data_IF_530228854337
#
_entry.id   IF_530228854337
#
_cell.length_a   1.000
_cell.length_b   1.000
_cell.length_c   1.000
_cell.angle_alpha   90.00
_cell.angle_beta   90.00
_cell.angle_gamma   90.00
#
_symmetry.space_group_name_H-M   'P 1'
#
loop_
_entity.id
_entity.type
_entity.pdbx_description
1 polymer ?
#
# COMPACT_ATOMS: atom_id res chain seq x y z
N UNK A 1 21.09 -8.66 2.15
CA UNK A 1 19.90 -8.85 2.80
C UNK A 1 19.06 -9.74 1.46
N UNK A 2 17.15 -9.88 1.87
CA UNK A 2 16.45 -9.90 1.13
C UNK A 2 15.17 -9.35 1.08
N UNK A 3 15.52 -8.20 0.01
CA UNK A 3 14.69 -7.30 0.21
C UNK A 3 13.41 -7.52 -0.61
N UNK A 4 12.42 -7.27 -0.65
CA UNK A 4 11.17 -7.49 -0.81
C UNK A 4 10.13 -5.98 -0.97
N UNK A 5 9.94 -6.06 -2.17
CA UNK A 5 9.30 -4.74 -2.93
C UNK A 5 7.68 -4.84 -3.22
N UNK A 6 7.06 -4.17 -2.34
CA UNK A 6 5.64 -4.04 -2.71
C UNK A 6 4.85 -3.30 -3.13
N UNK A 7 3.97 -3.76 -4.02
CA UNK A 7 2.79 -2.88 -4.66
C UNK A 7 1.43 -3.28 -3.95
N UNK A 8 0.88 -1.72 -4.02
CA UNK A 8 -0.25 -1.48 -3.31
C UNK A 8 -1.57 -1.05 -4.76
N UNK A 9 -2.54 -1.96 -5.10
CA UNK A 9 -3.12 -1.79 -6.37
C UNK A 9 -4.29 -1.11 -5.62
N UNK A 10 -4.81 0.16 -5.46
CA UNK A 10 -6.08 0.58 -5.37
C UNK A 10 -6.66 0.48 -3.70
N UNK A 11 -7.61 0.90 -3.48
CA UNK A 11 -7.89 1.43 -1.86
C UNK A 11 -8.28 0.18 -1.28
N UNK A 12 -8.85 -0.64 -1.59
CA UNK A 12 -8.70 -2.00 -0.57
C UNK A 12 -7.46 -2.81 -0.51
N UNK A 13 -6.47 -2.34 -1.01
CA UNK A 13 -5.25 -3.12 -1.08
C UNK A 13 -4.49 -2.37 -0.20
N UNK A 14 -4.80 -0.62 -0.58
CA UNK A 14 -3.86 0.21 0.72
C UNK A 14 -4.98 -0.03 2.52
N UNK A 15 -5.89 -0.45 2.52
CA UNK A 15 -6.30 -0.55 3.42
C UNK A 15 -5.74 -1.58 4.43
N UNK A 16 -5.35 -2.84 3.49
CA UNK A 16 -4.80 -3.87 4.29
C UNK A 16 -3.31 -3.54 4.19
N UNK A 17 -2.65 -2.78 3.28
CA UNK A 17 -1.17 -2.46 3.33
C UNK A 17 -1.01 -1.99 4.33
N UNK A 18 -1.85 -0.89 5.15
CA UNK A 18 -1.90 0.24 6.08
C UNK A 18 -1.19 -0.57 7.67
N UNK A 19 -2.55 -1.64 7.19
CA UNK A 19 -2.00 -2.70 8.58
C UNK A 19 -0.96 -3.25 8.76
N UNK A 20 -0.58 -3.67 7.90
CA UNK A 20 0.56 -4.52 7.82
C UNK A 20 1.60 -3.90 8.03
N UNK A 21 1.80 -2.69 7.14
CA UNK A 21 2.89 -1.98 8.15
C UNK A 21 2.81 -0.88 8.70
N UNK A 22 1.96 -0.47 9.72
CA UNK A 22 1.60 -0.53 11.10
C UNK A 22 2.08 -1.67 12.19
N UNK A 23 1.83 -3.04 11.61
CA UNK A 23 2.24 -3.98 12.42
C UNK A 23 4.13 -4.11 12.14
N UNK A 24 4.34 -3.87 10.69
CA UNK A 24 5.80 -3.75 10.53
C UNK A 24 6.67 -2.98 11.18
N UNK A 25 5.97 -1.91 11.37
CA UNK A 25 6.93 -0.40 12.53
C UNK A 25 6.34 -1.01 13.93
N UNK A 26 5.83 -1.71 14.45
CA UNK A 26 5.94 -1.79 15.51
C UNK A 26 6.82 -3.57 16.10
N UNK A 27 7.64 -3.39 15.08
CA UNK A 27 8.75 -4.64 15.57
C UNK A 27 10.12 -3.74 15.96
N UNK A 28 10.09 -1.88 15.26
CA UNK A 28 11.30 -1.54 15.78
C UNK A 28 11.77 -1.38 16.90
N UNK A 29 13.05 -1.64 16.96
CA UNK A 29 13.55 -1.67 18.84
C UNK A 29 14.14 -0.37 19.02
N UNK A 30 13.41 0.66 19.11
CA UNK A 30 14.24 2.04 19.26
C UNK A 30 15.15 1.79 20.72
N UNK A 31 14.96 0.96 21.51
CA UNK A 31 16.18 1.33 22.80
C UNK A 31 17.18 0.25 22.72
N UNK A 32 17.76 -0.04 21.26
CA UNK A 32 19.02 -0.71 21.36
C UNK A 32 19.11 -1.85 22.19
N UNK A 33 18.38 -2.18 23.53
CA UNK A 33 18.29 -3.22 24.39
C UNK A 33 18.54 -4.91 23.97
N UNK A 34 17.47 -5.01 23.04
CA UNK A 34 17.31 -6.11 22.70
C UNK A 34 17.41 -6.06 20.89
N UNK A 35 17.92 -7.62 20.25
CA UNK A 35 18.58 -7.73 18.63
C UNK A 35 16.62 -7.93 18.02
N UNK A 36 16.22 -7.39 17.22
CA UNK A 36 14.94 -7.40 16.96
C UNK A 36 14.83 -9.10 16.32
N UNK A 37 13.80 -9.25 16.75
CA UNK A 37 13.38 -10.66 15.93
C UNK A 37 12.96 -10.84 14.64
N UNK A 38 12.48 -9.71 13.82
CA UNK A 38 11.97 -9.51 12.71
C UNK A 38 13.08 -8.83 12.24
N UNK A 39 13.75 -8.88 10.87
CA UNK A 39 14.54 -8.33 10.40
C UNK A 39 13.42 -7.17 9.53
N UNK A 40 13.68 -6.02 9.82
CA UNK A 40 13.10 -4.53 9.26
C UNK A 40 13.58 -4.43 8.05
N UNK A 41 14.65 -4.36 7.42
CA UNK A 41 15.73 -4.01 6.38
C UNK A 41 15.03 -5.12 4.81
N UNK A 42 14.34 -6.14 5.16
CA UNK A 42 13.63 -6.77 4.02
C UNK A 42 12.48 -5.80 3.45
N UNK A 43 11.85 -5.21 4.11
CA UNK A 43 10.80 -4.29 3.66
C UNK A 43 11.09 -2.73 3.63
N UNK A 44 11.98 -2.60 4.80
CA UNK A 44 12.69 -0.99 4.99
C UNK A 44 13.81 -0.89 4.82
N UNK A 45 13.67 0.94 4.13
CA UNK A 45 15.22 1.24 3.02
C UNK A 45 15.28 1.94 3.92
N UNK A 46 16.98 1.85 4.55
CA UNK A 46 17.56 3.73 5.63
C UNK A 46 17.31 4.61 5.02
N UNK A 47 17.29 5.71 4.83
CA UNK A 47 17.45 6.68 4.39
C UNK A 47 17.57 8.26 5.40
N UNK A 48 17.91 9.27 5.20
CA UNK A 48 18.25 10.34 6.22
C UNK A 48 17.54 11.26 5.43
N UNK A 49 16.72 12.15 7.06
CA UNK A 49 15.37 12.68 6.65
C UNK A 49 15.80 13.89 6.57
N UNK A 50 15.21 14.88 6.62
CA UNK A 50 15.79 16.47 6.45
C UNK A 50 16.68 17.32 7.14
N UNK A 51 16.16 16.61 8.90
CA UNK A 51 16.79 16.95 9.85
C UNK A 51 17.95 15.94 10.28
N UNK A 52 18.23 15.48 9.16
CA UNK A 52 19.71 14.34 9.37
C UNK A 52 19.54 13.53 10.24
N UNK A 53 18.20 12.91 10.65
CA UNK A 53 17.92 11.69 11.78
C UNK A 53 17.79 9.83 10.24
N UNK A 54 18.38 9.19 10.94
CA UNK A 54 17.99 8.54 10.67
C UNK A 54 16.30 7.73 10.13
N UNK A 55 15.65 7.68 9.24
CA UNK A 55 14.57 7.47 8.87
C UNK A 55 14.55 6.43 8.56
N UNK A 56 13.49 5.33 8.26
CA UNK A 56 13.24 4.46 7.89
C UNK A 56 11.64 5.02 6.85
N UNK A 57 11.91 4.45 5.52
CA UNK A 57 10.54 4.39 4.93
C UNK A 57 10.70 2.85 3.95
N UNK A 58 9.21 2.48 4.23
CA UNK A 58 9.30 1.12 3.43
C UNK A 58 9.60 1.45 1.92
N UNK A 59 9.56 0.27 1.62
CA UNK A 59 9.80 -0.15 -0.29
C UNK A 59 8.44 -0.40 -0.77
N UNK A 60 7.78 0.45 -1.11
CA UNK A 60 6.98 0.06 -1.84
C UNK A 60 5.98 1.43 -2.71
N UNK A 61 5.10 0.92 -3.33
CA UNK A 61 4.77 1.75 -4.29
C UNK A 61 3.27 1.50 -4.21
N UNK A 62 2.33 2.75 -3.95
CA UNK A 62 1.02 2.78 -3.52
C UNK A 62 0.05 3.63 -4.91
N UNK A 63 -0.84 3.11 -5.08
CA UNK A 63 -1.59 3.66 -6.57
C UNK A 63 -2.96 3.67 -5.88
N UNK A 64 -3.21 4.82 -6.05
CA UNK A 64 -4.98 4.98 -5.71
C UNK A 64 -5.69 6.24 -6.46
N UNK A 65 -6.94 6.23 -6.22
CA UNK A 65 -7.42 7.09 -7.10
C UNK A 65 -7.36 8.36 -6.01
N UNK A 66 -7.85 9.62 -7.29
CA UNK A 66 -7.89 10.89 -6.57
C UNK A 66 -8.65 11.02 -5.77
N UNK A 67 -8.33 11.50 -4.26
CA UNK A 67 -9.07 11.81 -3.57
C UNK A 67 -8.94 10.25 -2.24
N UNK A 68 -8.27 9.33 -3.11
CA UNK A 68 -8.03 7.95 -2.20
C UNK A 68 -6.91 8.14 -1.23
N UNK A 69 -6.44 8.84 -1.03
CA UNK A 69 -5.34 9.42 0.02
C UNK A 69 -5.49 10.01 1.29
N UNK A 70 -7.06 10.76 0.99
CA UNK A 70 -7.04 11.58 2.13
C UNK A 70 -6.09 12.29 2.43
N UNK A 71 -5.51 12.88 3.70
CA UNK A 71 -4.74 13.48 4.23
C UNK A 71 -4.24 13.03 3.69
N UNK A 72 -3.17 12.36 3.50
CA UNK A 72 -1.69 11.62 3.65
C UNK A 72 -1.28 12.74 2.14
N UNK A 73 -0.19 13.69 2.33
CA UNK A 73 0.25 14.58 1.07
C UNK A 73 1.63 14.08 0.75
N UNK A 74 1.84 14.20 -0.39
CA UNK A 74 2.94 13.44 -1.18
C UNK A 74 4.11 14.15 -0.70
N UNK A 75 4.33 15.31 0.38
CA UNK A 75 5.55 15.58 1.02
C UNK A 75 5.08 15.22 2.33
N UNK A 76 5.50 14.35 3.11
CA UNK A 76 5.39 14.07 4.37
C UNK A 76 6.21 15.15 4.69
N UNK A 77 6.55 15.66 6.34
CA UNK A 77 7.41 16.38 7.22
C UNK A 77 8.77 16.02 7.00
N UNK A 78 9.02 14.98 6.53
CA UNK A 78 10.43 14.25 5.95
C UNK A 78 11.30 14.81 4.92
N UNK A 79 10.00 15.66 4.07
CA UNK A 79 10.55 16.31 3.04
C UNK A 79 10.25 17.64 2.63
N UNK A 80 9.17 18.20 3.81
CA UNK A 80 9.12 19.57 3.31
C UNK A 80 9.98 20.54 3.39
N UNK A 81 11.41 20.59 3.10
CA UNK A 81 12.61 21.42 3.19
C UNK A 81 12.84 21.43 1.77
N UNK A 82 12.11 20.19 0.68
CA UNK A 82 12.52 20.23 -1.04
C UNK A 82 12.09 21.37 -1.51
N UNK A 83 10.85 21.52 -1.03
CA UNK A 83 9.71 22.32 -2.09
C UNK A 83 9.99 23.73 -2.22
N UNK A 84 10.73 24.66 -1.43
CA UNK A 84 11.44 25.89 -1.20
C UNK A 84 12.17 26.12 -2.16
N UNK A 85 12.56 25.04 -2.84
CA UNK A 85 14.14 25.40 -3.83
C UNK A 85 13.49 25.38 -5.08
N UNK A 86 12.45 24.12 -5.49
CA UNK A 86 11.95 23.82 -7.01
C UNK A 86 10.69 24.77 -7.66
N UNK A 87 9.84 24.86 -6.47
CA UNK A 87 8.70 25.87 -7.14
C UNK A 87 8.75 26.71 -8.06
N UNK A 88 9.84 27.40 -8.08
CA UNK A 88 10.20 28.28 -8.97
C UNK A 88 10.67 28.68 -10.23
N UNK A 89 11.01 27.46 -11.09
CA UNK A 89 11.19 27.15 -12.59
C UNK A 89 10.37 26.60 -13.17
N UNK A 90 9.13 26.97 -14.04
CA UNK A 90 8.25 26.51 -14.95
C UNK A 90 7.61 26.90 -16.08
N UNK A 91 7.97 27.40 -16.62
CA UNK A 91 7.73 27.96 -18.02
C UNK A 91 6.79 27.97 -18.65
N UNK A 92 5.67 28.13 -18.21
CA UNK A 92 4.08 28.08 -18.92
C UNK A 92 3.59 29.69 -18.83
N UNK A 93 3.34 30.05 -19.90
CA UNK A 93 2.75 31.48 -20.35
C UNK A 93 0.74 31.33 -20.35
N UNK A 94 0.17 30.70 -19.73
CA UNK A 94 -1.05 30.64 -19.10
C UNK A 94 -1.36 29.97 -17.79
N UNK A 95 -2.22 31.21 -17.12
CA UNK A 95 -2.63 31.09 -15.93
C UNK A 95 -3.06 29.81 -15.78
N UNK A 96 -2.64 29.25 -14.84
CA UNK A 96 -3.75 27.80 -14.84
C UNK A 96 -4.87 28.60 -13.31
N UNK A 97 -6.27 28.31 -14.19
CA UNK A 97 -7.67 28.34 -13.12
C UNK A 97 -7.03 26.72 -12.43
N UNK A 98 -6.50 27.55 -11.04
CA UNK A 98 -6.44 26.75 -10.15
C UNK A 98 -7.36 26.21 -9.14
N UNK A 99 -8.47 25.34 -9.52
CA UNK A 99 -9.97 25.16 -8.30
C UNK A 99 -9.52 24.81 -7.06
N UNK A 100 -9.55 25.79 -6.17
CA UNK A 100 -8.95 24.94 -4.41
C UNK A 100 -10.33 23.87 -4.10
N UNK A 101 -9.63 22.75 -4.48
CA UNK A 101 -11.10 21.44 -3.86
C UNK A 101 -11.05 21.74 -2.39
N UNK A 102 -11.71 21.43 -1.82
CA UNK A 102 -11.74 21.12 0.05
C UNK A 102 -10.59 20.84 0.17
N UNK A 103 -9.78 21.27 1.25
CA UNK A 103 -9.00 20.62 1.64
C UNK A 103 -9.32 19.56 3.12
N UNK A 104 -9.18 18.18 3.05
CA UNK A 104 -9.46 17.28 3.98
C UNK A 104 -8.75 17.44 5.46
N UNK A 105 -9.95 17.32 6.35
CA UNK A 105 -9.44 17.81 7.15
C UNK A 105 -8.76 16.29 8.00
N UNK A 106 -7.23 16.47 8.88
CA UNK A 106 -6.68 15.66 9.54
C UNK A 106 -7.54 14.81 10.36
N UNK A 107 -7.83 13.31 10.50
CA UNK A 107 -8.65 12.74 11.58
C UNK A 107 -7.65 13.12 12.99
N UNK A 108 -8.60 12.91 14.05
CA UNK A 108 -7.71 13.30 15.38
C UNK A 108 -7.04 12.75 15.85
N UNK A 109 -6.78 11.43 15.41
CA UNK A 109 -5.71 10.31 15.22
C UNK A 109 -4.24 10.62 14.61
N UNK A 110 -4.97 11.14 13.50
CA UNK A 110 -3.40 12.00 12.67
C UNK A 110 -2.64 13.16 13.76
N UNK A 111 -3.63 14.11 13.73
CA UNK A 111 -2.69 15.63 14.65
C UNK A 111 -2.74 15.11 15.84
N UNK A 112 -2.93 13.52 16.81
CA UNK A 112 -2.29 13.46 17.82
C UNK A 112 -0.85 12.83 17.43
N UNK A 113 -0.64 11.79 16.66
CA UNK A 113 0.64 11.46 16.23
C UNK A 113 1.62 12.81 15.95
N UNK A 114 1.17 13.33 14.90
CA UNK A 114 1.89 14.71 14.91
C UNK A 114 2.58 15.68 16.04
N UNK A 115 1.08 15.51 16.77
CA UNK A 115 1.68 16.47 17.94
C UNK A 115 2.57 15.74 18.99
N UNK A 116 2.57 14.40 18.79
CA UNK A 116 3.47 13.17 20.01
C UNK A 116 2.68 12.83 20.99
N UNK A 117 1.18 13.34 20.80
CA UNK A 117 0.34 13.11 22.09
C UNK A 117 -0.39 11.74 22.15
N UNK A 118 -1.19 11.51 23.53
CA UNK A 118 -1.59 9.84 23.58
C UNK A 118 -2.78 10.02 22.43
N UNK A 119 -2.66 8.96 21.51
CA UNK A 119 -3.84 8.62 20.39
C UNK A 119 -5.35 8.55 20.92
N UNK A 120 -6.43 8.87 20.33
CA UNK A 120 -7.82 8.79 20.39
C UNK A 120 -7.55 7.27 19.98
N UNK A 121 -8.66 6.08 20.92
CA UNK A 121 -8.86 4.79 20.24
C UNK A 121 -9.47 4.97 19.10
N UNK A 122 -8.92 3.99 17.93
CA UNK A 122 -9.71 4.41 16.57
C UNK A 122 -11.37 3.49 16.49
N UNK A 123 -12.15 3.69 15.87
CA UNK A 123 -13.31 3.08 15.50
C UNK A 123 -13.74 3.16 14.33
N UNK A 124 -14.86 2.35 14.21
CA UNK A 124 -15.06 2.15 12.44
C UNK A 124 -15.32 3.77 11.94
N UNK A 125 -16.17 4.52 12.54
CA UNK A 125 -16.92 5.60 12.66
C UNK A 125 -15.60 6.61 12.44
N UNK A 126 -14.20 6.69 12.68
CA UNK A 126 -13.38 7.45 12.71
C UNK A 126 -12.33 7.60 11.38
N UNK A 127 -12.66 6.56 10.74
CA UNK A 127 -11.65 6.29 9.79
C UNK A 127 -12.34 6.64 8.30
N UNK A 128 -12.15 7.10 7.50
CA UNK A 128 -12.96 7.48 6.05
C UNK A 128 -11.86 7.55 5.16
N UNK A 129 -10.40 7.45 5.25
CA UNK A 129 -9.73 6.88 4.76
C UNK A 129 -8.54 5.78 4.93
N UNK A 130 -8.03 5.10 4.50
CA UNK A 130 -6.89 4.52 4.90
C UNK A 130 -5.64 5.01 5.40
N UNK A 131 -5.04 6.37 4.63
CA UNK A 131 -4.47 7.14 5.41
C UNK A 131 -4.61 7.52 7.36
N UNK A 132 -5.90 7.50 7.47
CA UNK A 132 -6.40 7.99 8.49
C UNK A 132 -5.93 7.67 9.83
N UNK A 133 -5.51 5.97 9.63
CA UNK A 133 -4.62 5.48 10.63
C UNK A 133 -3.53 4.98 10.15
N UNK A 134 -2.62 5.08 9.30
CA UNK A 134 -1.34 4.71 8.96
C UNK A 134 -0.35 5.74 9.55
N UNK A 135 0.56 5.17 10.14
CA UNK A 135 1.32 5.16 11.20
C UNK A 135 2.96 5.49 10.20
N UNK A 136 3.22 4.67 9.16
CA UNK A 136 4.84 5.13 8.65
C UNK A 136 4.61 6.43 7.55
N UNK A 137 6.02 6.55 7.66
CA UNK A 137 5.91 7.46 6.58
C UNK A 137 6.73 7.16 4.95
N UNK A 138 5.98 7.19 4.27
CA UNK A 138 6.43 6.88 2.59
C UNK A 138 7.36 7.62 1.89
N UNK A 139 8.03 7.11 1.43
CA UNK A 139 8.73 8.02 0.37
C UNK A 139 7.87 8.89 -0.64
N UNK A 140 8.27 9.98 -1.20
CA UNK A 140 7.77 10.31 -2.25
C UNK A 140 7.15 10.04 -3.46
N UNK A 141 8.14 9.34 -3.72
CA UNK A 141 8.21 8.59 -5.21
C UNK A 141 7.36 6.74 -4.79
N UNK A 142 6.78 6.97 -3.56
CA UNK A 142 6.05 5.79 -2.96
C UNK A 142 4.50 5.90 -3.30
N UNK A 143 4.29 6.82 -3.91
CA UNK A 143 2.59 7.53 -3.63
C UNK A 143 2.48 8.03 -5.41
N UNK A 144 1.80 7.37 -6.24
CA UNK A 144 1.05 7.16 -7.24
C UNK A 144 -0.03 7.75 -7.41
N UNK A 145 -0.69 8.77 -7.65
CA UNK A 145 -2.11 9.18 -7.63
C UNK A 145 -2.37 8.89 -8.97
N UNK A 146 -3.30 8.18 -9.53
CA UNK A 146 -4.30 8.65 -10.28
C UNK A 146 -5.06 9.45 -10.99
N UNK A 147 -5.24 10.51 -11.81
CA UNK A 147 -6.00 11.49 -12.04
C UNK A 147 -7.11 11.33 -12.57
N UNK A 148 -7.11 10.69 -13.84
CA UNK A 148 -8.37 10.23 -14.31
C UNK A 148 -9.67 10.05 -14.08
N UNK A 149 -9.63 9.72 -12.83
CA UNK A 149 -10.69 9.36 -12.05
C UNK A 149 -10.82 9.90 -10.65
N UNK A 150 -11.75 9.94 -9.96
CA UNK A 150 -11.77 10.38 -8.70
C UNK A 150 -12.50 8.90 -8.27
N UNK A 151 -12.54 9.05 -6.61
CA UNK A 151 -12.62 8.21 -6.20
C UNK A 151 -14.40 8.46 -5.62
N UNK A 152 -15.38 7.31 -5.88
CA UNK A 152 -16.73 7.69 -5.38
C UNK A 152 -17.38 8.66 -7.07
N UNK A 153 -16.58 8.31 -8.01
CA UNK A 153 -17.46 9.05 -9.03
C UNK A 153 -18.47 8.40 -9.25
N UNK A 154 -19.54 9.06 -10.44
CA UNK A 154 -20.63 8.44 -10.67
C UNK A 154 -20.98 7.43 -11.62
N UNK A 155 -19.46 7.51 -12.49
CA UNK A 155 -19.29 6.72 -13.48
C UNK A 155 -18.49 5.37 -13.21
N UNK A 156 -18.37 5.06 -11.48
CA UNK A 156 -18.15 3.84 -11.36
C UNK A 156 -16.82 3.11 -12.45
N UNK A 157 -15.95 3.86 -13.05
CA UNK A 157 -15.41 3.37 -14.26
C UNK A 157 -14.56 1.93 -13.55
N UNK A 158 -14.03 1.80 -12.85
CA UNK A 158 -13.59 0.29 -12.73
C UNK A 158 -14.55 -0.80 -12.25
N UNK A 159 -15.25 -0.42 -11.94
CA UNK A 159 -16.49 -2.02 -12.53
C UNK A 159 -16.44 -2.92 -13.24
N UNK A 160 -16.26 -2.26 -14.52
CA UNK A 160 -15.74 -2.72 -15.86
C UNK A 160 -13.94 -3.04 -15.85
N UNK A 161 -14.25 -4.49 -16.47
CA UNK A 161 -12.92 -4.57 -16.39
C UNK A 161 -11.88 -3.96 -17.78
N UNK A 162 -12.81 -3.36 -19.17
CA UNK A 162 -12.25 -3.12 -20.32
C UNK A 162 -12.10 -0.88 -20.03
N UNK A 163 -12.73 -0.86 -19.15
CA UNK A 163 -12.49 0.50 -18.79
C UNK A 163 -10.79 0.75 -18.08
N UNK A 164 -11.07 -0.17 -17.20
CA UNK A 164 -9.69 -0.24 -16.01
C UNK A 164 -8.66 -0.95 -17.36
N UNK A 165 -8.42 -1.72 -18.32
CA UNK A 165 -7.51 -2.03 -19.26
C UNK A 165 -7.14 -1.00 -20.01
N UNK A 166 -8.32 -0.11 -20.34
CA UNK A 166 -7.90 1.41 -21.04
C UNK A 166 -6.93 1.99 -20.76
N UNK A 167 -7.50 2.46 -19.30
CA UNK A 167 -6.55 3.05 -18.86
C UNK A 167 -5.60 2.81 -18.19
N UNK A 168 -4.90 1.65 -18.24
CA UNK A 168 -4.26 1.10 -17.60
C UNK A 168 -2.97 0.92 -19.35
N UNK A 169 -3.95 1.09 -20.17
CA UNK A 169 -2.67 0.99 -21.79
C UNK A 169 -2.60 2.38 -21.26
N UNK A 170 -3.23 3.28 -21.90
CA UNK A 170 -2.85 4.63 -21.93
C UNK A 170 -2.20 5.23 -20.59
N UNK A 171 -2.14 5.05 -19.55
CA UNK A 171 -0.91 5.06 -19.00
C UNK A 171 0.53 4.73 -19.24
N UNK A 172 0.19 3.37 -18.80
CA UNK A 172 1.89 2.88 -19.56
C UNK A 172 2.49 2.95 -20.76
N UNK A 173 1.72 3.24 -21.74
CA UNK A 173 2.03 3.89 -22.97
C UNK A 173 2.66 5.62 -23.04
N UNK A 174 2.49 6.04 -22.05
CA UNK A 174 2.68 7.72 -21.81
C UNK A 174 3.85 7.85 -21.01
N UNK A 175 3.88 6.50 -19.88
CA UNK A 175 4.86 6.68 -18.70
C UNK A 175 5.45 5.58 -17.90
N UNK A 176 5.22 4.25 -18.68
CA UNK A 176 5.79 3.21 -18.71
C UNK A 176 6.12 2.99 -17.14
N UNK A 177 4.94 2.84 -16.54
CA UNK A 177 4.09 3.37 -15.16
C UNK A 177 5.18 2.56 -13.75
N UNK A 178 5.09 1.45 -14.46
CA UNK A 178 5.60 -0.01 -13.23
C UNK A 178 6.75 0.46 -13.39
N UNK A 179 7.59 0.22 -14.62
CA UNK A 179 9.09 0.24 -14.41
C UNK A 179 9.51 1.36 -14.10
N UNK A 180 9.16 2.63 -14.60
CA UNK A 180 9.69 4.39 -13.90
C UNK A 180 9.74 4.29 -12.42
N UNK A 181 8.60 3.11 -11.73
CA UNK A 181 8.08 3.54 -10.05
C UNK A 181 8.82 2.31 -9.55
N UNK A 182 8.94 1.35 -10.02
CA UNK A 182 9.45 0.45 -9.41
C UNK A 182 10.94 0.31 -9.79
N UNK A 183 11.73 0.70 -10.65
CA UNK A 183 13.02 0.88 -11.01
C UNK A 183 13.70 1.55 -9.74
N UNK A 184 13.14 2.44 -9.72
CA UNK A 184 13.64 3.43 -8.43
C UNK A 184 13.72 2.17 -6.92
N UNK A 185 12.99 1.88 -6.58
CA UNK A 185 13.01 1.08 -5.63
C UNK A 185 14.06 -0.60 -6.17
N UNK A 186 13.79 -0.96 -6.90
CA UNK A 186 14.36 -1.91 -7.29
C UNK A 186 15.82 -2.09 -7.53
N UNK A 187 16.24 -0.52 -8.04
CA UNK A 187 18.15 -0.35 -8.07
C UNK A 187 18.73 -0.04 -6.83
N UNK A 188 17.60 0.52 -5.88
CA UNK A 188 18.17 0.74 -4.52
C UNK A 188 17.76 -0.53 -3.79
N UNK A 189 17.95 -1.71 -3.92
CA UNK A 189 18.11 -3.05 -3.43
C UNK A 189 18.75 -3.94 -4.12
N UNK A 190 20.10 -4.55 -3.14
CA UNK A 190 20.96 -4.97 -3.49
C UNK A 190 20.94 -6.49 -3.58
N UNK A 191 19.88 -6.97 -3.28
CA UNK A 191 19.77 -8.30 -3.04
C UNK A 191 17.74 -8.48 -3.26
N UNK A 192 17.13 -7.98 -4.24
CA UNK A 192 15.66 -8.17 -4.80
C UNK A 192 15.60 -9.17 -4.76
N UNK A 193 14.86 -9.96 -3.96
CA UNK A 193 14.34 -11.43 -3.79
C UNK A 193 13.19 -11.35 -4.44
N UNK A 194 11.77 -10.46 -4.10
CA UNK A 194 10.62 -10.67 -4.50
C UNK A 194 9.66 -9.30 -4.49
N UNK A 195 9.12 -9.11 -5.25
CA UNK A 195 7.69 -8.19 -5.30
C UNK A 195 6.32 -9.04 -4.85
N UNK A 196 5.67 -8.42 -3.86
CA UNK A 196 4.49 -8.67 -3.31
C UNK A 196 3.72 -7.49 -3.60
N UNK A 197 2.75 -8.21 -4.44
CA UNK A 197 1.49 -7.32 -5.08
C UNK A 197 0.04 -7.58 -3.98
N UNK A 198 -0.05 -6.54 -3.43
CA UNK A 198 -1.62 -6.33 -2.81
C UNK A 198 -2.64 -5.67 -3.88
N UNK A 199 -3.53 -6.66 -4.03
CA UNK A 199 -4.83 -5.98 -5.11
C UNK A 199 -5.99 -6.92 -4.96
N UNK A 200 -7.09 -6.02 -5.69
CA UNK A 200 -8.59 -6.54 -6.07
C UNK A 200 -8.24 -7.23 -7.36
N UNK A 201 -7.50 -6.43 -8.01
CA UNK A 201 -7.55 -6.63 -9.67
C UNK A 201 -6.47 -6.66 -10.23
N UNK A 202 -5.94 -7.15 -11.13
CA UNK A 202 -4.74 -7.14 -11.44
C UNK A 202 -4.25 -7.18 -13.30
N UNK A 203 -2.97 -6.73 -13.20
CA UNK A 203 -3.15 -6.69 -14.95
C UNK A 203 -1.17 -5.40 -14.73
N UNK A 204 -0.17 -6.66 -14.36
CA UNK A 204 1.10 -6.09 -13.43
C UNK A 204 2.07 -7.38 -14.30
N UNK A 205 2.74 -7.29 -15.04
CA UNK A 205 3.72 -8.26 -15.56
C UNK A 205 5.32 -7.91 -15.04
N UNK A 206 5.66 -8.57 -14.35
CA UNK A 206 7.07 -8.68 -14.26
C UNK A 206 7.68 -10.06 -14.75
N UNK A 207 9.15 -9.57 -15.39
CA UNK A 207 9.61 -10.88 -16.05
C UNK A 207 10.65 -12.10 -15.21
N UNK A 208 10.96 -11.02 -14.31
CA UNK A 208 12.64 -11.56 -14.09
C UNK A 208 12.52 -11.91 -12.33
N UNK A 209 11.29 -11.75 -12.02
CA UNK A 209 11.75 -11.61 -10.17
C UNK A 209 10.55 -12.76 -9.33
N UNK A 210 10.77 -13.41 -8.58
CA UNK A 210 9.33 -13.78 -8.02
C UNK A 210 8.14 -13.43 -7.45
N UNK A 211 7.52 -13.55 -7.95
CA UNK A 211 5.75 -12.25 -7.78
C UNK A 211 4.87 -13.15 -7.09
N UNK A 212 4.94 -12.85 -5.66
CA UNK A 212 3.38 -13.04 -4.75
C UNK A 212 2.50 -12.29 -4.51
N UNK A 213 1.22 -12.47 -5.19
CA UNK A 213 0.12 -11.67 -5.23
C UNK A 213 -1.24 -11.93 -4.28
N UNK A 214 -1.11 -11.02 -3.68
CA UNK A 214 -2.40 -10.94 -2.16
C UNK A 214 -3.81 -10.73 -3.07
N UNK A 215 -4.38 -11.86 -3.58
CA UNK A 215 -6.05 -11.24 -4.10
C UNK A 215 -6.84 -11.06 -3.36
N UNK A 216 -7.12 -9.65 -3.23
CA UNK A 216 -8.49 -9.16 -2.23
C UNK A 216 -9.93 -9.54 -2.58
N UNK A 217 -10.12 -10.61 -2.45
CA UNK A 217 -11.82 -11.24 -2.55
C UNK A 217 -12.49 -10.54 -2.58
N UNK A 218 -13.46 -10.23 -2.56
CA UNK A 218 -14.71 -9.26 -2.10
C UNK A 218 -15.81 -10.57 -2.43
N UNK A 219 -16.30 -10.35 -1.63
CA UNK A 219 -17.73 -10.86 -1.07
C UNK A 219 -18.84 -11.15 -2.23
N UNK A 220 -18.59 -12.10 -2.87
CA UNK A 220 -19.15 -12.54 -4.75
C UNK A 220 -21.00 -12.41 -3.92
N UNK A 221 -21.46 -12.62 -2.72
CA UNK A 221 -22.44 -12.81 -2.53
C UNK A 221 -23.56 -11.35 -2.58
N UNK A 222 -22.75 -10.43 -2.55
CA UNK A 222 -23.04 -8.75 -2.45
C UNK A 222 -23.76 -8.16 -3.33
N UNK A 223 -25.19 -8.04 -3.39
CA UNK A 223 -25.73 -6.71 -4.65
C UNK A 223 -26.73 -7.95 -5.12
N UNK A 224 -26.71 -7.22 -6.12
CA UNK A 224 -27.85 -7.70 -7.56
C UNK A 224 -27.02 -8.29 -8.06
N UNK A 225 -27.74 -9.38 -8.81
CA UNK A 225 -27.52 -10.77 -9.70
C UNK A 225 -26.30 -10.53 -10.59
N UNK A 226 -26.77 -8.96 -11.45
CA UNK A 226 -25.95 -8.39 -12.52
C UNK A 226 -24.56 -8.35 -11.76
N UNK A 227 -24.77 -7.73 -10.84
CA UNK A 227 -23.14 -6.90 -10.55
C UNK A 227 -22.59 -8.56 -9.77
N UNK A 228 -22.64 -9.17 -9.26
CA UNK A 228 -22.28 -10.23 -8.59
C UNK A 228 -21.49 -11.30 -10.14
N UNK A 229 -22.23 -11.23 -11.18
CA UNK A 229 -21.87 -11.62 -11.89
C UNK A 229 -20.43 -10.60 -12.90
N UNK A 230 -20.78 -9.85 -13.31
CA UNK A 230 -19.89 -8.52 -13.43
C UNK A 230 -18.14 -8.80 -12.47
N UNK A 231 -18.64 -9.07 -10.88
CA UNK A 231 -17.57 -9.47 -9.83
C UNK A 231 -16.99 -10.22 -10.69
N UNK A 232 -17.63 -11.86 -10.65
CA UNK A 232 -16.74 -13.26 -10.61
C UNK A 232 -16.27 -12.98 -11.87
N UNK A 233 -16.95 -12.33 -13.09
CA UNK A 233 -16.25 -12.30 -14.47
C UNK A 233 -14.90 -11.86 -14.33
N UNK A 234 -14.91 -10.11 -13.37
CA UNK A 234 -13.33 -10.07 -13.80
C UNK A 234 -12.68 -10.35 -12.30
N UNK A 235 -12.94 -11.45 -11.35
CA UNK A 235 -11.92 -12.06 -10.63
C UNK A 235 -11.71 -12.92 -11.76
N UNK A 236 -12.27 -14.05 -12.32
CA UNK A 236 -12.01 -15.00 -13.24
C UNK A 236 -10.52 -14.44 -14.37
N UNK A 237 -11.03 -13.11 -14.83
CA UNK A 237 -10.10 -12.37 -15.65
C UNK A 237 -8.71 -12.31 -15.26
N UNK A 238 -9.13 -11.10 -13.66
CA UNK A 238 -7.79 -11.65 -12.98
C UNK A 238 -6.85 -12.26 -12.85
N UNK A 239 -7.35 -13.38 -12.48
CA UNK A 239 -6.93 -14.79 -12.34
C UNK A 239 -5.98 -15.47 -13.53
N UNK A 240 -6.76 -15.26 -15.04
CA UNK A 240 -6.37 -15.91 -15.81
C UNK A 240 -5.33 -15.01 -16.15
N UNK A 241 -4.79 -13.90 -16.25
CA UNK A 241 -4.02 -12.96 -16.29
C UNK A 241 -2.64 -13.41 -15.71
N UNK A 242 -3.06 -13.14 -13.97
CA UNK A 242 -2.22 -13.29 -13.39
C UNK A 242 -1.78 -14.60 -12.94
N UNK A 243 -2.12 -15.39 -13.73
CA UNK A 243 -1.47 -17.49 -13.55
C UNK A 243 -0.75 -17.27 -14.45
N UNK A 244 -0.58 -16.18 -15.26
CA UNK A 244 1.13 -16.46 -16.33
C UNK A 244 2.02 -15.85 -15.51
N UNK A 245 2.16 -14.71 -14.91
CA UNK A 245 2.74 -14.15 -14.10
C UNK A 245 3.63 -14.24 -12.95
N UNK A 246 2.73 -14.70 -12.04
CA UNK A 246 2.83 -14.65 -11.01
C UNK A 246 3.16 -16.38 -10.27
N UNK A 247 4.25 -16.33 -9.93
CA UNK A 247 4.80 -17.23 -8.85
C UNK A 247 4.32 -17.85 -7.70
N UNK A 248 3.19 -16.99 -6.97
CA UNK A 248 1.91 -17.74 -6.34
C UNK A 248 1.02 -16.55 -6.00
N UNK A 249 -0.39 -17.16 -6.01
CA UNK A 249 -1.31 -16.76 -6.14
C UNK A 249 -1.88 -16.97 -4.96
N UNK A 250 -2.53 -16.16 -3.87
CA UNK A 250 -2.98 -16.20 -2.48
C UNK A 250 -4.19 -15.68 -2.25
N UNK A 251 -4.89 -15.81 -2.88
CA UNK A 251 -6.83 -15.33 -2.27
C UNK A 251 -6.88 -14.90 -1.41
N UNK A 252 -6.91 -13.84 -0.92
CA UNK A 252 -7.24 -13.31 0.35
C UNK A 252 -8.79 -12.88 1.04
N UNK A 253 -9.80 -13.53 1.19
CA UNK A 253 -10.76 -14.03 1.57
C UNK A 253 -11.86 -13.70 3.10
N UNK A 254 -12.38 -12.89 3.16
CA UNK A 254 -13.28 -13.64 4.93
C UNK A 254 -14.09 -14.77 4.96
N UNK A 255 -13.58 -15.42 5.99
CA UNK A 255 -14.11 -16.99 6.45
C UNK A 255 -15.51 -16.42 6.61
N UNK A 256 -16.36 -17.07 6.12
CA UNK A 256 -18.03 -17.51 6.35
C UNK A 256 -18.52 -17.50 7.41
N UNK A 257 -17.79 -18.52 8.23
CA UNK A 257 -17.63 -18.18 9.95
C UNK A 257 -16.57 -17.38 10.52
N UNK A 258 -16.94 -16.70 11.49
CA UNK A 258 -16.22 -16.26 12.58
C UNK A 258 -15.86 -17.14 13.88
N UNK A 259 -15.07 -17.05 14.60
CA UNK A 259 -15.30 -17.97 16.12
C UNK A 259 -15.94 -16.32 16.72
N UNK A 260 -16.89 -16.91 17.84
CA UNK A 260 -17.90 -15.99 18.74
C UNK A 260 -17.28 -15.33 19.44
N UNK A 261 -16.00 -15.22 19.56
CA UNK A 261 -14.74 -14.30 20.45
C UNK A 261 -14.53 -13.04 19.53
N UNK A 262 -14.62 -13.04 18.21
CA UNK A 262 -14.23 -11.70 17.36
C UNK A 262 -15.41 -11.13 17.07
N UNK A 263 -15.40 -9.74 17.47
CA UNK A 263 -16.01 -8.43 16.86
C UNK A 263 -15.35 -8.09 15.49
N UNK A 264 -16.10 -8.44 14.16
CA UNK A 264 -15.98 -7.98 13.39
C UNK A 264 -17.15 -7.66 12.28
N UNK A 265 -17.01 -6.08 11.81
CA UNK A 265 -18.30 -5.49 10.70
C UNK A 265 -17.37 -6.02 9.63
N UNK A 266 -17.90 -7.12 8.24
CA UNK A 266 -17.18 -7.03 7.34
C UNK A 266 -17.87 -6.17 6.39
N UNK A 267 -18.51 -5.26 6.69
CA UNK A 267 -19.02 -3.55 5.38
C UNK A 267 -17.91 -2.75 5.82
N UNK A 268 -17.11 -3.17 6.80
CA UNK A 268 -16.19 -1.98 7.35
C UNK A 268 -14.86 -2.32 6.32
N UNK A 269 -14.18 -1.66 5.59
CA UNK A 269 -12.84 -2.17 4.81
C UNK A 269 -11.92 -1.98 5.82
N UNK A 270 -11.88 -1.26 6.93
CA UNK A 270 -11.03 -1.22 8.01
C UNK A 270 -11.05 -2.54 8.87
N UNK A 271 -12.26 -2.85 9.38
CA UNK A 271 -12.32 -4.49 9.90
C UNK A 271 -11.53 -5.84 9.09
N UNK A 272 -12.39 -5.47 8.09
CA UNK A 272 -12.28 -6.46 6.88
C UNK A 272 -10.34 -6.88 6.68
N UNK A 273 -10.23 -5.80 6.50
CA UNK A 273 -8.54 -5.78 6.10
C UNK A 273 -7.83 -5.92 7.23
N UNK A 274 -8.13 -5.49 8.91
CA UNK A 274 -7.17 -6.03 9.86
C UNK A 274 -7.25 -7.38 9.63
N UNK A 275 -8.30 -7.90 9.85
CA UNK A 275 -7.95 -9.38 9.61
C UNK A 275 -7.30 -10.12 8.66
N UNK A 276 -7.71 -9.62 7.33
CA UNK A 276 -7.17 -10.27 6.04
C UNK A 276 -5.50 -9.95 6.57
N UNK A 277 -5.11 -9.18 7.13
CA UNK A 277 -3.86 -8.62 7.19
C UNK A 277 -2.72 -9.47 8.61
N UNK A 278 -3.74 -9.86 9.38
CA UNK A 278 -3.46 -11.21 10.50
C UNK A 278 -2.62 -12.54 9.50
N UNK A 279 -3.73 -12.18 8.12
CA UNK A 279 -3.14 -14.00 7.82
C UNK A 279 -2.26 -13.40 7.10
N UNK A 280 -2.33 -12.58 5.81
CA UNK A 280 -0.67 -12.15 5.00
C UNK A 280 0.55 -11.84 6.30
N UNK A 281 0.42 -11.12 7.50
CA UNK A 281 1.26 -11.48 8.44
C UNK A 281 2.11 -12.77 8.37
N UNK A 282 1.23 -13.19 9.41
CA UNK A 282 1.30 -14.86 9.77
C UNK A 282 2.25 -15.48 8.48
N UNK A 283 1.71 -15.15 7.01
CA UNK A 283 1.91 -15.97 6.34
C UNK A 283 3.58 -15.75 5.58
N UNK A 284 3.96 -13.99 5.76
CA UNK A 284 5.16 -13.48 5.35
C UNK A 284 6.50 -13.40 6.45
N UNK A 285 5.73 -13.40 7.39
CA UNK A 285 6.66 -13.85 9.39
C UNK A 285 8.03 -14.18 8.98
N UNK A 286 7.73 -15.77 8.10
CA UNK A 286 9.31 -16.48 8.21
C UNK A 286 9.97 -15.55 6.72
N UNK A 287 9.79 -15.18 5.94
CA UNK A 287 10.44 -14.46 5.27
C UNK A 287 11.50 -13.49 5.83
N UNK A 288 10.81 -13.19 7.10
CA UNK A 288 11.89 -11.70 7.87
C UNK A 288 12.31 -11.74 8.97
N UNK A 289 12.22 -12.99 9.53
CA UNK A 289 12.67 -13.84 11.27
C UNK A 289 14.50 -13.90 10.34
N UNK A 290 14.41 -13.54 11.81
CA UNK A 290 16.67 -13.44 11.55
C UNK A 290 16.80 -15.12 11.89
N UNK A 291 17.27 -15.38 10.78
CA UNK A 291 17.87 -16.66 10.88
C UNK A 291 18.47 -17.76 11.91
N UNK A 292 18.48 -18.23 12.33
CA UNK A 292 19.04 -19.27 14.03
C UNK A 292 20.19 -19.63 13.31
N UNK A 293 20.39 -19.57 12.07
CA UNK A 293 22.25 -19.74 11.88
C UNK A 293 22.80 -18.81 12.64
N UNK A 294 22.45 -17.83 12.31
CA UNK A 294 23.51 -16.28 12.64
C UNK A 294 23.48 -16.64 14.39
N UNK A 295 23.18 -17.04 15.00
CA UNK A 295 23.20 -17.36 16.24
C UNK A 295 24.57 -18.51 16.93
N UNK A 296 24.44 -19.15 15.51
CA UNK A 296 26.07 -19.88 15.49
C UNK A 296 27.25 -19.10 15.14
N UNK A 297 27.03 -17.89 14.36
CA UNK A 297 28.34 -17.78 13.94
C UNK A 297 29.34 -16.57 14.96
N UNK A 298 28.02 -16.03 15.95
CA UNK A 298 29.09 -15.04 17.04
C UNK A 298 29.39 -15.85 18.19
N UNK A 299 29.36 -17.34 18.58
CA UNK A 299 29.68 -18.36 19.24
C UNK A 299 30.69 -19.80 18.83
N UNK A 300 31.67 -18.84 17.94
CA UNK A 300 32.78 -19.54 17.42
C UNK A 300 33.63 -18.56 17.31
#
# INVERSE_FOLDING_TARGET
>A
MHEILTLQLGQRSNYLATHFWNTQESYFTYSGEEEPVVDHDVHFRPGIGADGAETFTPRTVIYDLKGGFGTLRKLNALYELDEDRAASAGAWNGAPVMRPQPTIEPSAYQLSLENGTTPPQLTKESIRYWSDFNRVYFHPKSIVQLNEYELGSTLMPFENWSVGEDLFNSLDKEHDLLDRDLRSFAEEADHMQGIQIMASRLGVEYGKTALWVFGLEGNAKQGPRSTQFLKLSNTARSIAEVSSQASLYIPLTIPSSLPSYTTLDPSSLWHASALLSTALETMTLPSRLHSPRWRARIAR
#
